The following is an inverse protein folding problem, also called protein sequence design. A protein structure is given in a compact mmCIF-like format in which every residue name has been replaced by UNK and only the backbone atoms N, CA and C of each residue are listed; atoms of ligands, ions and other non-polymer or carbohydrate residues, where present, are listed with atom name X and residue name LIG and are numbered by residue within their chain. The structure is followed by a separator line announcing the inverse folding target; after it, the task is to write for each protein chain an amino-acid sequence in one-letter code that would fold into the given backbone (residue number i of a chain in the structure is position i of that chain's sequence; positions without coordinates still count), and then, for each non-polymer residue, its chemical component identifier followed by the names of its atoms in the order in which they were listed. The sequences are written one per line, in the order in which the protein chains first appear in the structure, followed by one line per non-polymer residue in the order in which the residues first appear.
data_IF_393526748374
#
_entry.id   IF_393526748374
#
_cell.length_a   1.000
_cell.length_b   1.000
_cell.length_c   1.000
_cell.angle_alpha   90.00
_cell.angle_beta   90.00
_cell.angle_gamma   90.00
#
_symmetry.space_group_name_H-M   'P 1'
#
loop_
_entity.id
_entity.type
_entity.pdbx_description
1 polymer ?
#
# COMPACT_ATOMS: atom_id res chain seq x y z
N UNK A 1 10.65 45.21 9.27
CA UNK A 1 9.84 44.28 9.44
C UNK A 1 10.62 43.51 10.19
N UNK A 2 10.03 42.27 11.11
CA UNK A 2 10.65 41.89 12.26
C UNK A 2 12.16 40.92 11.62
N UNK A 3 12.44 40.78 10.40
CA UNK A 3 13.25 40.25 9.90
C UNK A 3 13.64 38.54 9.80
N UNK A 4 12.31 38.23 10.00
CA UNK A 4 11.45 36.98 9.91
C UNK A 4 11.48 36.16 8.28
N UNK A 5 12.19 35.28 7.75
CA UNK A 5 11.63 34.43 6.90
C UNK A 5 10.41 33.71 6.39
N UNK A 6 9.58 34.31 5.59
CA UNK A 6 8.45 33.18 5.66
C UNK A 6 7.55 33.21 4.04
N UNK A 7 7.21 31.99 4.13
CA UNK A 7 7.40 30.94 3.22
C UNK A 7 5.40 30.99 2.87
N UNK A 8 4.65 31.08 1.87
CA UNK A 8 3.61 31.24 1.50
C UNK A 8 2.95 30.35 1.35
N UNK A 9 1.94 29.70 1.47
CA UNK A 9 0.74 28.44 0.92
C UNK A 9 -0.64 29.51 0.57
N UNK A 10 -1.26 29.21 -0.61
CA UNK A 10 -2.78 29.30 -0.66
C UNK A 10 -3.26 28.98 -2.27
N UNK A 11 -4.18 29.52 -1.70
CA UNK A 11 -5.09 28.56 -2.75
C UNK A 11 -5.43 28.70 -4.47
N UNK A 12 -4.61 29.74 -5.07
CA UNK A 12 -4.30 30.75 -5.99
C UNK A 12 -3.24 30.24 -6.55
N UNK A 13 -2.24 29.44 -6.00
CA UNK A 13 -0.95 28.95 -6.42
C UNK A 13 -1.21 28.02 -7.36
N UNK A 14 0.05 27.76 -8.15
CA UNK A 14 0.02 26.19 -8.86
C UNK A 14 0.44 24.89 -8.19
N UNK A 15 0.16 23.89 -8.25
CA UNK A 15 1.11 22.73 -7.88
C UNK A 15 2.79 23.28 -7.76
N UNK A 16 3.73 23.78 -8.71
CA UNK A 16 4.58 24.06 -8.44
C UNK A 16 5.15 24.97 -7.77
N UNK A 17 4.39 25.92 -7.92
CA UNK A 17 4.83 27.06 -6.69
C UNK A 17 4.55 26.90 -5.29
N UNK A 18 3.71 25.96 -5.26
CA UNK A 18 3.43 25.44 -3.85
C UNK A 18 4.50 24.53 -3.83
N UNK A 19 5.51 23.63 -3.81
CA UNK A 19 6.39 23.03 -3.69
C UNK A 19 7.16 24.03 -3.58
N UNK A 20 7.67 24.68 -4.51
CA UNK A 20 8.71 25.92 -4.52
C UNK A 20 8.55 26.93 -3.15
N UNK A 21 7.71 26.67 -2.34
CA UNK A 21 7.43 27.50 -1.51
C UNK A 21 7.98 26.24 -0.15
N UNK A 22 7.24 25.27 -0.19
CA UNK A 22 7.74 23.66 0.73
C UNK A 22 8.87 23.69 0.28
N UNK A 23 9.77 23.81 -0.03
CA UNK A 23 11.03 24.06 -0.25
C UNK A 23 12.24 24.85 0.32
N UNK A 24 11.57 25.88 -0.12
CA UNK A 24 12.03 27.08 0.94
C UNK A 24 11.74 27.58 2.30
N UNK A 25 10.55 26.70 2.81
CA UNK A 25 10.24 26.61 3.87
C UNK A 25 11.18 25.37 4.45
N UNK A 26 10.98 24.17 3.90
CA UNK A 26 12.39 23.21 4.29
C UNK A 26 13.88 23.71 4.48
N UNK A 27 14.09 24.55 3.68
CA UNK A 27 15.70 24.98 3.81
C UNK A 27 16.10 26.09 4.36
N UNK A 28 15.31 27.03 4.07
CA UNK A 28 15.60 28.47 4.08
C UNK A 28 14.50 29.63 5.21
N UNK A 29 13.45 29.45 4.87
CA UNK A 29 12.14 30.05 5.67
C UNK A 29 12.01 29.33 7.10
N UNK A 30 11.59 30.49 8.03
CA UNK A 30 11.94 29.67 9.62
C UNK A 30 10.01 29.46 10.08
N UNK A 31 9.44 29.99 9.28
CA UNK A 31 7.82 30.39 9.30
C UNK A 31 6.99 29.61 7.67
N UNK A 32 5.97 28.88 8.20
CA UNK A 32 5.04 29.07 7.00
C UNK A 32 3.68 28.96 7.19
N UNK A 33 3.13 30.23 6.37
CA UNK A 33 1.71 30.60 6.13
C UNK A 33 1.06 29.62 5.50
N UNK A 34 -0.01 29.29 5.48
CA UNK A 34 -1.22 28.37 5.11
C UNK A 34 -2.21 28.87 5.01
N UNK A 35 -3.31 28.71 4.00
CA UNK A 35 -4.33 28.74 3.93
C UNK A 35 -4.76 27.67 3.60
N UNK A 36 -6.13 26.76 4.25
CA UNK A 36 -6.68 25.87 4.05
C UNK A 36 -6.64 25.14 2.43
N UNK A 37 -7.43 25.91 1.96
CA UNK A 37 -7.53 25.41 0.36
C UNK A 37 -6.06 25.93 -0.30
N UNK A 38 -5.01 26.34 0.48
CA UNK A 38 -4.07 26.72 -0.44
C UNK A 38 -3.08 24.92 0.54
N UNK A 39 -3.24 24.41 1.17
CA UNK A 39 -2.57 23.10 2.20
C UNK A 39 -3.25 21.94 2.23
N UNK A 40 -4.14 21.96 1.45
CA UNK A 40 -4.44 20.33 1.51
C UNK A 40 -3.58 19.32 0.49
N UNK A 41 -3.55 18.48 1.39
CA UNK A 41 -2.59 17.04 0.41
C UNK A 41 -1.48 17.28 0.84
N UNK A 42 -0.71 18.49 1.43
CA UNK A 42 0.51 18.72 1.21
C UNK A 42 1.14 18.10 3.13
N UNK A 43 2.30 17.33 2.40
CA UNK A 43 2.71 16.45 3.92
C UNK A 43 3.87 17.57 4.13
N UNK A 44 3.83 17.94 6.01
CA UNK A 44 4.50 18.51 6.53
C UNK A 44 5.34 18.05 7.66
N UNK A 45 5.55 16.65 7.62
CA UNK A 45 5.88 15.62 8.71
C UNK A 45 7.44 16.56 9.20
N UNK A 46 7.86 17.23 8.40
CA UNK A 46 9.31 17.63 9.02
C UNK A 46 9.43 18.64 9.80
N UNK A 47 7.91 19.10 10.19
CA UNK A 47 7.54 20.12 11.22
C UNK A 47 6.96 19.58 12.03
N UNK A 48 7.07 20.17 13.46
CA UNK A 48 6.82 19.60 14.76
C UNK A 48 6.02 20.89 15.43
N UNK A 49 5.61 22.03 15.32
CA UNK A 49 4.92 23.19 15.73
C UNK A 49 3.60 23.81 14.82
N UNK A 50 2.83 23.64 15.06
CA UNK A 50 1.21 24.09 14.61
C UNK A 50 0.60 24.91 14.80
N UNK A 51 0.29 26.28 14.64
CA UNK A 51 -0.30 27.27 15.31
C UNK A 51 -1.10 27.70 14.11
N UNK A 52 -2.34 27.29 14.70
CA UNK A 52 -3.95 27.81 14.67
C UNK A 52 -4.02 28.74 14.61
N UNK A 53 -4.05 30.23 13.72
CA UNK A 53 -4.49 31.25 13.83
C UNK A 53 -6.07 31.69 14.03
N UNK A 54 -6.32 30.84 12.93
CA UNK A 54 -8.02 30.16 12.66
C UNK A 54 -8.08 29.22 13.14
N UNK A 55 -9.67 28.54 13.60
CA UNK A 55 -10.06 27.54 14.24
C UNK A 55 -11.03 27.26 13.24
N UNK A 56 -11.55 25.99 12.69
CA UNK A 56 -12.25 25.70 11.79
C UNK A 56 -13.41 25.47 12.51
N UNK A 57 -14.76 25.26 11.91
CA UNK A 57 -16.29 24.88 12.77
C UNK A 57 -15.93 23.37 12.88
N UNK A 58 -15.65 23.07 11.62
CA UNK A 58 -15.31 21.33 11.79
C UNK A 58 -14.49 21.07 12.51
N UNK A 59 -14.35 20.26 13.44
CA UNK A 59 -13.56 19.70 14.14
C UNK A 59 -12.90 18.33 13.54
N UNK A 60 -13.46 18.03 12.43
CA UNK A 60 -12.74 16.96 11.22
C UNK A 60 -11.54 17.64 10.71
N UNK A 61 -11.77 19.23 10.18
CA UNK A 61 -10.62 19.97 9.44
C UNK A 61 -10.02 20.24 10.12
N UNK A 62 -10.11 20.33 11.59
CA UNK A 62 -8.77 20.37 12.51
C UNK A 62 -8.01 19.82 12.64
N UNK A 63 -8.66 18.15 12.91
CA UNK A 63 -7.49 17.06 12.72
C UNK A 63 -6.83 16.78 11.08
N UNK A 64 -7.62 17.03 10.38
CA UNK A 64 -6.59 17.03 9.02
C UNK A 64 -5.32 17.91 8.72
N UNK A 65 -5.86 19.27 9.54
CA UNK A 65 -4.86 20.02 9.52
C UNK A 65 -3.48 19.24 10.68
N UNK A 66 -4.26 18.92 11.69
CA UNK A 66 -3.39 18.39 12.61
C UNK A 66 -2.31 17.23 12.25
N UNK A 67 -2.96 16.72 11.45
CA UNK A 67 -2.91 15.41 10.37
C UNK A 67 -1.41 15.49 9.24
N UNK A 68 -1.65 16.79 8.95
CA UNK A 68 -0.55 17.23 7.78
C UNK A 68 1.11 17.25 8.76
N UNK A 69 1.39 17.32 10.16
CA UNK A 69 2.66 16.94 10.68
C UNK A 69 2.46 15.96 12.16
N UNK A 70 1.21 15.63 12.30
CA UNK A 70 1.04 14.49 12.93
C UNK A 70 1.02 13.06 11.68
N UNK A 71 1.88 11.91 11.83
CA UNK A 71 1.53 11.28 11.10
C UNK A 71 2.34 10.05 11.28
N UNK A 72 1.81 8.70 11.00
CA UNK A 72 2.81 7.87 11.07
C UNK A 72 4.42 7.61 10.78
N UNK A 73 5.18 8.06 11.69
CA UNK A 73 6.78 7.86 11.48
C UNK A 73 7.67 9.24 11.47
N UNK A 74 6.82 10.55 12.22
CA UNK A 74 6.78 11.96 12.52
C UNK A 74 8.17 11.39 14.45
N UNK A 75 9.02 11.91 14.24
CA UNK A 75 10.44 11.36 15.10
C UNK A 75 10.36 12.32 16.35
N UNK A 76 9.44 13.51 16.23
CA UNK A 76 9.23 14.39 17.13
C UNK A 76 7.47 14.55 18.02
N UNK A 77 7.79 15.07 19.32
CA UNK A 77 6.56 15.59 19.84
C UNK A 77 6.06 16.62 18.87
N UNK A 78 4.73 16.46 18.66
CA UNK A 78 4.53 17.53 17.97
C UNK A 78 3.24 18.97 18.99
N UNK A 79 3.37 19.87 18.83
CA UNK A 79 3.24 20.67 19.45
C UNK A 79 1.61 21.79 18.50
N UNK A 80 0.87 21.33 18.75
CA UNK A 80 -0.12 22.40 18.30
C UNK A 80 -0.60 23.66 18.78
N UNK A 81 -0.83 24.35 18.95
CA UNK A 81 -1.10 26.11 19.37
C UNK A 81 -2.45 26.43 18.65
N UNK A 82 -3.70 26.90 19.50
CA UNK A 82 -4.68 27.49 19.22
C UNK A 82 -4.81 28.85 19.61
N UNK A 83 -5.12 29.51 18.40
CA UNK A 83 -5.85 30.48 18.92
C UNK A 83 -6.98 30.90 18.96
N UNK A 84 -7.42 31.29 19.78
CA UNK A 84 -9.22 31.64 20.48
C UNK A 84 -9.26 33.10 20.71
N UNK A 85 -10.71 33.40 20.09
CA UNK A 85 -10.92 34.89 21.43
C UNK A 85 -11.35 34.42 22.28
N UNK A 86 -11.18 35.51 23.43
CA UNK A 86 -11.98 35.04 24.72
C UNK A 86 -12.95 35.59 24.62
N UNK A 87 -14.12 35.49 25.30
CA UNK A 87 -15.27 35.94 26.23
C UNK A 87 -16.62 36.14 24.67
N UNK A 88 -16.44 35.47 23.73
CA UNK A 88 -17.05 35.50 22.16
C UNK A 88 -18.37 34.19 22.47
N UNK A 89 -19.30 34.37 21.89
CA UNK A 89 -20.29 33.40 21.38
C UNK A 89 -19.67 31.71 20.99
N UNK A 90 -19.02 32.31 20.10
CA UNK A 90 -17.92 31.29 19.32
C UNK A 90 -17.21 30.49 20.39
N UNK A 91 -16.74 31.17 21.38
CA UNK A 91 -16.06 29.96 22.56
C UNK A 91 -16.68 29.17 22.98
N UNK A 92 -17.88 29.54 24.00
CA UNK A 92 -18.96 28.71 23.93
C UNK A 92 -19.42 27.83 23.86
N UNK A 93 -19.56 27.71 22.78
CA UNK A 93 -20.40 26.69 21.61
C UNK A 93 -19.23 25.80 21.57
N UNK A 94 -17.39 26.40 21.41
CA UNK A 94 -16.67 25.44 20.82
C UNK A 94 -15.91 24.31 21.94
N UNK A 95 -16.39 25.24 23.47
CA UNK A 95 -15.95 24.51 24.47
C UNK A 95 -16.97 23.87 24.96
N UNK A 96 -18.33 23.64 24.56
CA UNK A 96 -19.15 22.70 24.47
C UNK A 96 -19.39 21.71 23.38
N UNK A 97 -18.65 21.76 22.72
CA UNK A 97 -18.50 20.22 21.97
C UNK A 97 -17.49 19.53 21.95
N UNK A 98 -16.21 20.40 21.98
CA UNK A 98 -15.19 19.52 22.59
C UNK A 98 -14.99 18.94 23.53
N UNK A 99 -15.86 19.48 24.44
CA UNK A 99 -15.98 18.62 26.03
C UNK A 99 -16.76 17.56 25.40
N UNK A 100 -17.96 17.57 25.09
CA UNK A 100 -18.51 16.31 24.94
C UNK A 100 -18.20 15.77 23.68
N UNK A 101 -17.24 15.93 22.81
CA UNK A 101 -15.94 15.23 21.60
C UNK A 101 -15.12 14.27 23.10
N UNK A 102 -14.59 15.28 24.10
CA UNK A 102 -13.46 14.49 24.18
C UNK A 102 -13.83 13.31 25.80
N UNK A 103 -15.01 13.75 26.04
CA UNK A 103 -15.57 12.52 27.14
C UNK A 103 -16.11 11.59 26.17
N UNK A 104 -16.57 11.69 25.16
CA UNK A 104 -16.77 10.58 24.16
C UNK A 104 -15.60 9.64 23.69
N UNK A 105 -14.39 10.72 23.32
CA UNK A 105 -12.75 9.99 23.05
C UNK A 105 -12.59 9.47 25.18
N UNK A 106 -12.55 9.67 25.73
CA UNK A 106 -12.66 9.17 27.06
C UNK A 106 -13.45 7.86 27.66
N UNK A 107 -14.52 7.82 27.36
CA UNK A 107 -15.49 6.80 27.26
C UNK A 107 -15.45 5.57 26.50
N UNK A 108 -14.70 5.74 25.40
CA UNK A 108 -14.30 4.80 24.15
C UNK A 108 -12.80 3.91 24.54
N UNK A 109 -12.30 4.82 25.42
CA UNK A 109 -11.01 4.16 25.60
C UNK A 109 -10.05 3.22 25.26
N UNK A 110 -9.13 3.64 23.90
CA UNK A 110 -8.47 2.63 23.36
C UNK A 110 -7.42 3.47 22.09
N UNK A 111 -7.39 4.64 22.61
CA UNK A 111 -5.75 4.86 21.79
C UNK A 111 -6.46 6.48 20.85
N UNK A 112 -5.41 6.96 20.94
CA UNK A 112 -5.34 8.08 20.25
C UNK A 112 -5.88 8.55 18.75
N UNK A 113 -5.30 7.36 18.33
CA UNK A 113 -5.91 7.41 16.56
C UNK A 113 -7.82 7.19 16.59
N UNK A 114 -8.47 6.83 17.50
CA UNK A 114 -9.45 6.83 16.83
C UNK A 114 -10.63 8.27 17.02
N UNK A 115 -10.33 8.85 17.10
CA UNK A 115 -11.10 10.46 16.91
C UNK A 115 -11.37 11.22 16.05
N UNK A 116 -9.82 10.64 15.22
CA UNK A 116 -9.99 10.93 13.91
C UNK A 116 -11.38 9.93 13.08
N UNK A 117 -11.16 8.66 13.69
CA UNK A 117 -12.44 7.34 12.94
C UNK A 117 -14.00 7.57 13.11
N UNK A 118 -14.14 8.35 14.75
CA UNK A 118 -15.23 9.29 14.99
C UNK A 118 -15.50 9.73 14.06
N UNK A 119 -14.78 10.42 13.91
CA UNK A 119 -14.96 12.40 13.76
C UNK A 119 -15.47 11.82 12.46
N UNK A 120 -15.00 11.01 11.61
CA UNK A 120 -15.60 10.56 10.06
C UNK A 120 -16.75 10.05 9.97
N UNK A 121 -17.07 9.18 10.68
CA UNK A 121 -18.20 8.07 10.87
C UNK A 121 -19.20 9.59 10.72
N UNK A 122 -19.32 10.50 11.76
CA UNK A 122 -19.85 11.32 12.58
C UNK A 122 -19.99 12.69 11.15
N UNK A 123 -19.42 12.62 10.68
CA UNK A 123 -19.05 14.04 9.31
C UNK A 123 -20.04 13.32 8.25
N UNK A 124 -20.18 11.85 7.22
CA UNK A 124 -21.06 11.56 7.08
C UNK A 124 -22.70 11.76 7.46
N UNK A 125 -22.92 12.02 8.87
CA UNK A 125 -24.37 11.90 9.59
C UNK A 125 -24.55 13.64 9.64
N UNK A 126 -23.61 14.39 9.88
CA UNK A 126 -23.41 15.60 10.43
C UNK A 126 -23.23 17.08 9.81
N UNK A 127 -23.42 17.61 9.51
CA UNK A 127 -22.92 19.09 9.23
C UNK A 127 -23.00 19.98 10.13
N UNK A 128 -21.60 19.82 10.49
CA UNK A 128 -21.19 20.40 12.11
C UNK A 128 -21.15 21.87 12.08
N UNK A 129 -20.61 22.26 10.26
CA UNK A 129 -20.44 24.05 10.44
C UNK A 129 -22.20 24.36 10.37
N UNK A 130 -23.10 23.96 10.11
CA UNK A 130 -24.51 23.63 9.51
C UNK A 130 -24.81 24.31 11.40
N UNK A 131 -24.62 23.08 12.15
CA UNK A 131 -24.68 22.91 13.50
C UNK A 131 -24.38 23.73 14.57
N UNK A 132 -22.79 24.60 14.05
CA UNK A 132 -22.32 25.52 14.49
C UNK A 132 -22.77 26.86 14.21
N UNK A 133 -23.18 27.10 12.70
CA UNK A 133 -23.91 28.16 12.73
C UNK A 133 -25.54 28.23 13.52
N UNK A 134 -26.27 27.51 13.64
CA UNK A 134 -27.43 27.29 14.34
C UNK A 134 -27.20 27.61 15.64
N UNK A 135 -26.11 27.27 16.09
CA UNK A 135 -26.00 27.13 17.84
C UNK A 135 -25.71 28.39 18.11
N UNK A 136 -24.64 29.28 16.92
CA UNK A 136 -24.25 30.53 17.43
C UNK A 136 -25.60 31.41 17.25
N UNK A 137 -26.63 31.45 16.38
CA UNK A 137 -27.44 31.94 16.18
C UNK A 137 -28.90 32.18 17.04
N UNK A 138 -28.70 30.90 17.43
CA UNK A 138 -29.98 30.79 18.64
C UNK A 138 -29.17 30.98 20.16
N UNK A 139 -28.11 31.43 20.08
CA UNK A 139 -27.10 31.70 21.52
C UNK A 139 -27.69 32.96 21.73
N UNK A 140 -27.57 33.81 20.73
CA UNK A 140 -28.20 35.20 20.97
C UNK A 140 -29.87 35.19 22.13
N UNK A 141 -30.19 33.63 22.06
CA UNK A 141 -31.49 33.87 22.04
C UNK A 141 -31.62 32.62 24.14
N UNK A 142 -30.89 31.97 24.20
CA UNK A 142 -30.95 30.98 25.35
C UNK A 142 -29.80 30.12 25.58
N UNK A 143 -28.84 30.03 26.81
CA UNK A 143 -27.76 29.27 26.92
C UNK A 143 -28.38 27.65 27.02
N UNK A 144 -29.76 27.57 27.01
CA UNK A 144 -30.42 26.06 27.55
C UNK A 144 -30.31 25.68 26.10
N UNK A 145 -30.37 25.98 25.26
CA UNK A 145 -30.23 25.30 23.69
C UNK A 145 -29.20 24.67 22.95
N UNK A 146 -27.69 25.25 23.59
CA UNK A 146 -26.64 24.80 23.12
C UNK A 146 -26.43 23.34 24.07
N UNK A 147 -26.93 23.26 25.16
CA UNK A 147 -26.79 22.13 26.04
C UNK A 147 -27.47 20.73 25.52
N UNK A 148 -28.52 20.77 24.78
CA UNK A 148 -29.39 20.25 24.11
C UNK A 148 -28.37 19.91 22.66
N UNK A 149 -28.26 20.60 22.29
CA UNK A 149 -27.40 20.50 20.69
C UNK A 149 -26.05 19.69 21.38
N UNK A 150 -25.23 19.92 22.29
CA UNK A 150 -24.33 19.31 22.64
C UNK A 150 -24.40 18.01 23.32
N UNK A 151 -25.78 17.79 23.93
CA UNK A 151 -26.00 16.66 24.63
C UNK A 151 -26.69 15.54 22.96
N UNK A 152 -27.60 16.45 22.18
CA UNK A 152 -27.51 15.35 20.71
C UNK A 152 -26.88 15.05 19.88
N UNK A 153 -25.48 15.53 20.57
CA UNK A 153 -24.28 15.21 19.37
C UNK A 153 -23.58 14.07 20.37
N UNK A 154 -23.61 14.11 21.71
CA UNK A 154 -23.25 13.06 22.41
C UNK A 154 -23.22 12.22 22.56
N UNK A 155 -25.10 11.80 22.12
CA UNK A 155 -26.21 10.97 22.21
C UNK A 155 -26.06 10.01 21.58
N UNK A 156 -25.85 10.70 20.07
CA UNK A 156 -25.70 10.14 18.85
C UNK A 156 -24.21 9.57 18.44
N UNK A 157 -23.15 10.28 18.58
CA UNK A 157 -21.94 9.59 18.50
C UNK A 157 -21.88 8.37 19.80
N UNK A 158 -22.47 8.24 20.80
CA UNK A 158 -22.52 7.54 21.86
C UNK A 158 -23.29 6.45 21.52
N UNK A 159 -24.40 6.81 20.64
CA UNK A 159 -25.23 5.37 19.89
C UNK A 159 -24.59 4.84 18.56
N UNK A 160 -23.80 5.72 17.92
CA UNK A 160 -23.20 5.44 16.71
C UNK A 160 -21.83 4.42 17.24
N UNK A 161 -21.18 4.78 18.51
CA UNK A 161 -20.28 3.50 19.27
C UNK A 161 -20.77 2.52 19.48
N UNK A 162 -21.92 2.45 20.59
CA UNK A 162 -22.63 1.22 20.96
C UNK A 162 -23.41 0.48 19.80
N UNK A 163 -23.78 0.74 18.74
CA UNK A 163 -24.52 -0.07 17.77
C UNK A 163 -23.38 -0.69 16.96
N UNK A 164 -21.77 -0.37 16.98
CA UNK A 164 -20.87 -1.07 16.69
C UNK A 164 -20.67 -0.88 15.72
N UNK A 165 -21.00 0.37 14.46
CA UNK A 165 -20.48 0.92 13.20
C UNK A 165 -19.26 1.01 13.46
N UNK A 166 -18.36 1.07 14.83
CA UNK A 166 -16.94 1.05 15.13
C UNK A 166 -16.69 0.03 15.83
N UNK A 167 -16.96 -1.75 14.98
CA UNK A 167 -16.97 -2.80 15.02
C UNK A 167 -15.69 -3.35 14.26
N UNK A 168 -14.16 -2.94 14.82
CA UNK A 168 -13.10 -2.70 14.19
C UNK A 168 -12.89 -2.22 13.56
N UNK A 169 -12.05 -1.27 13.21
CA UNK A 169 -11.45 -0.23 12.34
C UNK A 169 -11.43 -0.75 10.89
N UNK A 170 -11.20 -0.48 9.73
CA UNK A 170 -11.32 -0.98 8.68
C UNK A 170 -9.80 -1.03 8.80
N UNK A 171 -9.35 -0.05 8.76
CA UNK A 171 -7.56 -0.60 9.34
C UNK A 171 -7.33 -1.45 9.75
N UNK A 172 -7.97 -2.25 10.78
CA UNK A 172 -7.29 -3.57 11.42
C UNK A 172 -7.58 -4.66 10.12
N UNK A 173 -8.72 -4.81 9.64
CA UNK A 173 -9.28 -5.38 8.29
C UNK A 173 -7.92 -5.44 7.08
N UNK A 174 -7.50 -4.41 6.53
CA UNK A 174 -6.63 -3.72 6.16
C UNK A 174 -5.06 -4.27 7.62
N UNK A 175 -5.02 -5.77 6.82
CA UNK A 175 -3.83 -6.12 7.44
C UNK A 175 -2.63 -5.49 7.04
N UNK A 176 -2.06 -4.35 7.40
CA UNK A 176 -0.66 -3.84 7.01
C UNK A 176 -0.35 -4.64 7.32
N UNK A 177 0.45 -5.47 5.29
CA UNK A 177 0.97 -6.14 5.00
C UNK A 177 2.70 -4.83 4.94
N UNK A 178 3.05 -4.71 6.13
CA UNK A 178 4.10 -4.00 6.76
C UNK A 178 4.95 -4.91 5.63
N UNK A 179 5.54 -3.96 4.46
CA UNK A 179 6.70 -4.60 3.70
C UNK A 179 7.96 -4.20 4.31
N UNK A 180 8.30 -5.33 4.81
CA UNK A 180 9.64 -5.40 5.53
C UNK A 180 10.66 -4.21 4.93
N UNK A 181 11.45 -3.91 5.77
CA UNK A 181 12.39 -2.76 5.31
C UNK A 181 13.14 -3.38 4.06
N UNK A 182 13.65 -4.70 4.38
CA UNK A 182 14.50 -5.66 3.53
C UNK A 182 14.11 -6.37 2.76
N UNK A 183 12.60 -6.67 2.19
CA UNK A 183 11.52 -6.46 0.82
C UNK A 183 11.55 -5.27 0.01
N UNK A 184 11.21 -4.32 1.03
CA UNK A 184 11.49 -3.06 -0.02
C UNK A 184 12.62 -2.74 -0.56
N UNK A 185 13.68 -2.87 0.34
CA UNK A 185 15.49 -2.46 -0.26
C UNK A 185 15.64 -3.34 -1.73
N UNK A 186 15.12 -4.96 -1.37
CA UNK A 186 15.05 -5.64 -2.97
C UNK A 186 14.15 -5.62 -4.05
N UNK A 187 13.06 -5.01 -3.52
CA UNK A 187 12.06 -4.47 -4.48
C UNK A 187 12.76 -3.05 -5.25
N UNK A 188 12.84 -2.42 -4.29
CA UNK A 188 13.50 -1.20 -5.22
C UNK A 188 15.04 -1.49 -5.79
N UNK A 189 16.02 -2.34 -5.92
CA UNK A 189 17.13 -2.76 -6.22
C UNK A 189 16.62 -3.66 -7.21
N UNK A 190 15.73 -4.94 -7.47
CA UNK A 190 15.16 -5.47 -8.49
C UNK A 190 14.67 -4.41 -10.15
N UNK A 191 13.67 -3.33 -9.52
CA UNK A 191 12.95 -2.40 -10.27
C UNK A 191 14.29 -1.64 -11.45
N UNK A 192 15.14 -0.66 -10.30
CA UNK A 192 16.28 -0.76 -11.11
C UNK A 192 17.31 -1.41 -12.03
N UNK A 193 17.46 -2.96 -11.44
CA UNK A 193 18.26 -3.86 -11.95
C UNK A 193 16.86 -4.33 -13.45
N UNK A 194 15.95 -4.27 -13.48
CA UNK A 194 15.15 -4.42 -14.59
C UNK A 194 15.36 -3.30 -15.45
N UNK A 195 15.31 -2.31 -15.46
CA UNK A 195 15.12 -1.34 -16.37
C UNK A 195 16.85 -1.11 -16.57
N UNK A 196 17.75 -1.18 -15.96
CA UNK A 196 19.11 -1.35 -16.30
C UNK A 196 19.06 -2.21 -17.52
N UNK A 197 18.93 -3.39 -17.48
CA UNK A 197 19.07 -4.17 -18.47
C UNK A 197 18.32 -4.04 -19.71
N UNK A 198 16.73 -3.46 -19.39
CA UNK A 198 16.07 -3.35 -20.25
C UNK A 198 16.95 -2.26 -21.31
N UNK A 199 17.25 -1.03 -20.73
CA UNK A 199 18.15 -0.06 -21.38
C UNK A 199 18.88 -0.36 -22.23
N UNK A 200 19.79 -1.80 -21.66
CA UNK A 200 21.14 -1.79 -22.14
C UNK A 200 20.78 -2.55 -23.43
N UNK A 201 19.85 -3.61 -23.46
CA UNK A 201 19.38 -3.97 -24.63
C UNK A 201 19.03 -3.15 -25.82
N UNK A 202 18.57 -2.14 -25.05
CA UNK A 202 18.15 -1.04 -26.15
C UNK A 202 19.17 -0.13 -26.64
N UNK A 203 20.31 0.03 -26.18
CA UNK A 203 22.07 0.20 -26.74
C UNK A 203 21.33 1.98 -25.75
N UNK A 204 20.76 1.84 -24.86
CA UNK A 204 20.21 3.13 -23.77
C UNK A 204 20.88 2.95 -22.62
N UNK A 205 20.62 3.78 -21.54
CA UNK A 205 21.96 3.69 -19.97
C UNK A 205 21.05 4.34 -18.95
N UNK A 206 20.88 4.02 -17.95
CA UNK A 206 20.70 4.72 -16.65
C UNK A 206 21.59 5.53 -16.16
N UNK A 207 21.70 6.88 -16.48
CA UNK A 207 22.57 7.66 -15.85
C UNK A 207 22.27 8.30 -14.74
N UNK A 208 23.17 8.50 -13.50
CA UNK A 208 23.53 9.23 -12.65
C UNK A 208 23.74 10.73 -12.60
N UNK A 209 22.82 11.51 -11.52
CA UNK A 209 22.86 12.95 -12.04
C UNK A 209 24.56 12.88 -11.43
N UNK A 210 25.02 14.06 -11.31
CA UNK A 210 26.21 14.80 -10.96
C UNK A 210 25.95 15.32 -9.15
N UNK A 211 26.76 14.77 -8.67
CA UNK A 211 26.43 15.35 -7.26
C UNK A 211 25.45 15.17 -6.42
N UNK A 212 24.13 14.57 -7.02
CA UNK A 212 23.27 13.82 -6.25
C UNK A 212 23.18 12.48 -6.36
N UNK A 213 23.11 11.93 -4.76
CA UNK A 213 22.91 10.52 -4.74
C UNK A 213 21.89 10.01 -4.99
N UNK A 214 21.71 8.61 -5.31
CA UNK A 214 20.92 7.59 -6.23
C UNK A 214 19.44 8.34 -7.06
N UNK A 215 20.10 9.26 -7.45
CA UNK A 215 19.24 10.23 -8.76
C UNK A 215 19.16 9.97 -9.92
N UNK A 216 18.63 9.66 -10.87
CA UNK A 216 18.33 9.14 -12.12
C UNK A 216 17.76 9.77 -13.38
N UNK A 217 18.22 9.60 -14.61
CA UNK A 217 18.07 9.99 -15.78
C UNK A 217 17.82 8.95 -16.39
N UNK A 218 17.15 8.83 -17.25
CA UNK A 218 17.18 7.98 -19.07
C UNK A 218 16.26 8.61 -20.14
N UNK A 219 16.78 8.38 -21.34
CA UNK A 219 15.82 8.12 -22.18
C UNK A 219 15.22 6.94 -22.82
N UNK A 220 13.82 7.04 -22.94
CA UNK A 220 13.28 6.16 -23.10
C UNK A 220 13.38 5.30 -24.39
N UNK A 221 13.52 4.06 -24.92
CA UNK A 221 13.72 3.37 -25.89
C UNK A 221 12.46 3.31 -27.04
N UNK A 222 11.15 3.55 -26.00
CA UNK A 222 9.82 3.31 -27.26
C UNK A 222 9.71 4.85 -27.41
N UNK A 223 9.41 5.69 -26.82
CA UNK A 223 9.27 7.01 -26.76
C UNK A 223 10.27 8.01 -27.19
N UNK A 224 11.29 8.03 -27.30
CA UNK A 224 12.50 8.91 -27.44
C UNK A 224 12.17 9.89 -25.82
N UNK A 225 11.16 10.15 -25.56
CA UNK A 225 11.38 10.77 -24.37
C UNK A 225 12.23 10.51 -23.50
N UNK A 226 12.86 11.82 -22.32
CA UNK A 226 13.76 11.86 -21.67
C UNK A 226 13.21 11.70 -20.38
N UNK A 227 13.46 10.84 -19.54
CA UNK A 227 12.74 10.90 -17.76
C UNK A 227 13.88 11.43 -16.99
N UNK A 228 13.78 12.52 -16.59
CA UNK A 228 14.49 13.32 -15.55
C UNK A 228 14.15 12.88 -14.53
N UNK A 229 14.55 13.03 -12.88
CA UNK A 229 14.85 12.73 -11.34
C UNK A 229 13.83 11.44 -11.07
N UNK A 230 14.56 10.92 -11.49
CA UNK A 230 14.49 9.34 -11.52
C UNK A 230 14.56 9.03 -10.39
N UNK A 231 13.64 8.23 -9.08
CA UNK A 231 14.00 7.88 -8.05
C UNK A 231 13.76 6.31 -7.57
N UNK A 232 14.80 5.63 -7.32
CA UNK A 232 14.12 4.07 -6.67
C UNK A 232 13.81 3.51 -5.07
N UNK A 233 14.40 4.82 -4.32
CA UNK A 233 14.03 4.84 -3.04
C UNK A 233 12.81 5.49 -2.72
N UNK A 234 11.96 5.23 -2.24
CA UNK A 234 10.62 6.50 -1.72
C UNK A 234 10.92 7.12 -0.36
N UNK A 235 11.42 6.98 -0.01
CA UNK A 235 12.06 7.81 1.25
C UNK A 235 12.79 8.95 0.40
N UNK A 236 13.58 8.84 -0.11
CA UNK A 236 14.27 9.71 -1.39
C UNK A 236 13.36 10.63 -2.14
N UNK A 237 12.57 9.93 -2.36
CA UNK A 237 11.41 10.82 -3.53
C UNK A 237 10.15 11.29 -3.00
N UNK A 238 10.10 10.87 -1.82
CA UNK A 238 8.92 11.59 -0.79
C UNK A 238 9.28 13.03 -0.04
N UNK A 239 10.78 13.48 -0.04
CA UNK A 239 11.22 14.52 0.22
C UNK A 239 11.34 15.53 -1.17
N UNK A 240 11.14 15.20 -2.45
CA UNK A 240 11.08 15.99 -3.36
C UNK A 240 9.76 15.63 -4.42
N UNK A 241 8.71 16.36 -4.55
CA UNK A 241 7.91 16.46 -5.03
C UNK A 241 7.50 16.63 -6.92
N UNK A 242 8.52 16.82 -7.05
CA UNK A 242 9.10 16.41 -8.76
C UNK A 242 9.50 15.16 -9.44
N UNK A 243 9.78 14.26 -7.93
CA UNK A 243 10.58 12.89 -7.74
C UNK A 243 9.43 11.85 -8.96
N UNK A 244 10.08 11.29 -9.70
CA UNK A 244 9.01 10.15 -10.60
C UNK A 244 10.15 9.19 -10.10
N UNK A 245 9.16 8.46 -8.58
CA UNK A 245 9.20 7.13 -8.12
C UNK A 245 9.32 5.84 -9.06
N UNK A 246 10.66 5.55 -9.50
CA UNK A 246 10.01 4.12 -10.59
C UNK A 246 9.95 3.04 -10.05
N UNK A 247 8.88 2.81 -9.61
CA UNK A 247 8.48 1.25 -8.70
C UNK A 247 7.85 0.59 -10.01
N UNK A 248 7.26 -0.91 -9.46
CA UNK A 248 6.65 -1.86 -9.62
C UNK A 248 5.54 -1.06 -10.15
N UNK A 249 4.85 -0.25 -9.48
CA UNK A 249 3.60 -0.29 -9.57
C UNK A 249 3.75 0.97 -10.63
N UNK A 250 4.80 2.32 -10.75
CA UNK A 250 5.08 3.25 -12.02
C UNK A 250 4.29 2.90 -12.79
N UNK A 251 3.67 4.04 -13.96
CA UNK A 251 3.07 3.34 -14.90
C UNK A 251 3.93 2.85 -16.35
N UNK A 252 5.13 3.18 -16.14
CA UNK A 252 6.04 2.89 -17.19
C UNK A 252 6.61 1.59 -16.78
N UNK A 253 7.26 1.34 -15.63
CA UNK A 253 7.40 0.00 -15.27
C UNK A 253 6.34 -1.26 -15.59
N UNK A 254 5.03 -1.04 -15.14
CA UNK A 254 3.95 -1.43 -15.56
C UNK A 254 4.15 -2.09 -17.01
N UNK A 255 4.08 -0.82 -17.80
CA UNK A 255 4.25 -1.00 -19.53
C UNK A 255 5.42 -2.04 -19.41
N UNK A 256 6.33 -1.70 -19.11
CA UNK A 256 7.61 -2.21 -19.27
C UNK A 256 7.34 -4.15 -19.24
N UNK A 257 7.44 -4.35 -17.84
CA UNK A 257 6.59 -5.76 -17.50
C UNK A 257 5.91 -6.01 -18.45
N UNK A 258 4.75 -6.14 -19.02
CA UNK A 258 3.78 -6.30 -20.11
C UNK A 258 4.40 -6.63 -21.25
N UNK A 259 5.17 -5.49 -21.93
CA UNK A 259 5.95 -6.08 -22.58
C UNK A 259 7.44 -7.13 -23.10
N UNK A 260 7.68 -7.12 -21.85
CA UNK A 260 8.73 -8.29 -21.57
C UNK A 260 7.35 -9.36 -21.47
N UNK A 261 6.81 -9.47 -20.56
CA UNK A 261 5.57 -10.51 -20.73
C UNK A 261 5.69 -11.55 -21.92
N UNK A 262 5.02 -10.23 -22.38
CA UNK A 262 4.56 -10.47 -24.45
C UNK A 262 5.79 -11.11 -25.41
N UNK A 263 6.69 -10.43 -24.58
CA UNK A 263 7.86 -11.10 -25.72
C UNK A 263 8.65 -12.73 -25.18
N UNK A 264 8.42 -12.68 -24.24
CA UNK A 264 8.76 -13.98 -23.13
C UNK A 264 7.61 -15.55 -23.52
N UNK A 265 6.66 -15.18 -23.92
CA UNK A 265 5.94 -15.97 -24.42
C UNK A 265 6.30 -16.46 -25.83
N UNK A 266 6.97 -15.62 -26.62
CA UNK A 266 7.26 -16.00 -28.18
C UNK A 266 8.79 -15.78 -28.69
N UNK A 267 9.82 -16.18 -27.33
CA UNK A 267 11.09 -15.96 -27.30
C UNK A 267 11.89 -17.18 -27.42
N UNK A 268 13.09 -17.13 -28.30
CA UNK A 268 13.87 -18.68 -28.63
C UNK A 268 14.71 -19.35 -27.28
N UNK A 269 14.79 -20.31 -27.35
CA UNK A 269 15.95 -20.93 -26.88
C UNK A 269 17.60 -20.11 -26.98
N UNK A 270 17.42 -20.12 -25.33
CA UNK A 270 18.83 -19.13 -25.25
C UNK A 270 20.00 -20.40 -25.14
N UNK A 271 21.02 -19.53 -25.76
CA UNK A 271 22.43 -20.56 -25.59
C UNK A 271 23.34 -19.19 -24.61
N UNK A 272 23.77 -20.13 -23.23
CA UNK A 272 24.43 -19.38 -22.33
C UNK A 272 25.96 -19.94 -22.16
N UNK A 273 26.48 -19.26 -21.77
CA UNK A 273 27.99 -19.28 -21.24
C UNK A 273 27.98 -18.60 -19.85
N UNK A 274 28.48 -19.41 -19.00
CA UNK A 274 28.11 -19.03 -17.05
C UNK A 274 30.05 -19.46 -16.57
N UNK A 275 30.16 -18.39 -16.44
CA UNK A 275 31.51 -18.60 -15.75
C UNK A 275 31.70 -18.96 -14.39
N UNK A 276 31.30 -20.56 -13.71
CA UNK A 276 31.53 -21.25 -12.44
C UNK A 276 32.50 -22.11 -12.03
N UNK A 277 33.48 -22.15 -11.06
CA UNK A 277 34.32 -22.99 -10.41
C UNK A 277 33.76 -23.97 -10.79
N UNK A 278 32.39 -24.36 -9.58
CA UNK A 278 32.36 -25.82 -9.13
C UNK A 278 31.70 -26.73 -10.05
N UNK A 279 31.34 -25.84 -11.13
CA UNK A 279 30.01 -26.39 -12.10
C UNK A 279 31.45 -26.59 -13.67
N UNK A 280 32.15 -26.23 -13.60
CA UNK A 280 32.81 -26.15 -14.95
C UNK A 280 33.33 -27.46 -15.76
N UNK A 281 32.62 -27.76 -16.90
CA UNK A 281 32.79 -29.04 -17.74
C UNK A 281 31.10 -29.04 -17.38
N UNK A 282 30.44 -28.89 -16.79
CA UNK A 282 28.82 -29.38 -17.12
C UNK A 282 27.97 -28.41 -17.85
N UNK A 283 27.35 -29.43 -19.20
CA UNK A 283 26.03 -28.52 -19.80
C UNK A 283 24.97 -29.25 -19.74
N UNK A 284 23.99 -28.72 -20.25
CA UNK A 284 22.59 -28.97 -20.28
C UNK A 284 21.61 -27.92 -20.53
N UNK A 285 20.31 -28.63 -20.18
CA UNK A 285 19.13 -27.43 -20.50
C UNK A 285 18.35 -27.27 -18.98
N UNK A 286 18.54 -25.85 -19.20
CA UNK A 286 17.88 -25.10 -18.20
C UNK A 286 16.26 -24.44 -18.49
N UNK A 287 15.15 -25.21 -17.89
CA UNK A 287 14.03 -24.76 -17.82
C UNK A 287 13.85 -23.68 -17.10
N UNK A 288 12.52 -23.27 -17.33
CA UNK A 288 11.94 -22.09 -16.70
C UNK A 288 10.00 -22.47 -16.78
N UNK A 289 9.91 -22.53 -15.36
CA UNK A 289 8.58 -22.76 -15.42
C UNK A 289 7.67 -21.92 -14.36
N UNK A 290 6.38 -22.31 -14.40
CA UNK A 290 5.61 -20.88 -13.63
C UNK A 290 4.43 -21.49 -12.97
N UNK A 291 4.59 -21.98 -11.83
CA UNK A 291 3.36 -22.10 -11.11
C UNK A 291 2.55 -21.06 -10.71
N UNK A 292 1.34 -21.14 -10.93
CA UNK A 292 0.18 -20.28 -10.53
C UNK A 292 -0.61 -20.82 -9.68
N UNK A 293 -0.86 -20.33 -8.49
CA UNK A 293 -2.10 -20.89 -8.09
C UNK A 293 -2.85 -20.31 -7.65
N UNK A 294 -4.18 -20.17 -8.40
CA UNK A 294 -5.63 -19.40 -8.23
C UNK A 294 -6.81 -20.12 -7.77
N UNK A 295 -7.92 -19.47 -6.75
CA UNK A 295 -9.04 -19.59 -6.77
C UNK A 295 -9.80 -18.55 -7.70
N UNK A 296 -9.29 -18.08 -8.46
CA UNK A 296 -10.19 -17.00 -8.93
C UNK A 296 -11.46 -15.48 -8.17
N UNK A 297 -10.91 -15.62 -6.75
CA UNK A 297 -11.33 -15.23 -6.01
C UNK A 297 -10.07 -14.31 -5.43
N UNK A 298 -9.08 -14.71 -4.56
CA UNK A 298 -7.92 -13.71 -4.36
C UNK A 298 -6.86 -13.87 -5.38
N UNK A 299 -5.97 -12.65 -4.69
CA UNK A 299 -4.76 -12.75 -5.72
C UNK A 299 -3.91 -13.96 -5.85
N UNK A 300 -3.46 -14.56 -7.25
CA UNK A 300 -2.92 -15.86 -7.20
C UNK A 300 -1.36 -15.34 -6.84
N UNK A 301 -1.23 -16.89 -6.34
CA UNK A 301 0.38 -17.24 -5.92
C UNK A 301 1.22 -17.42 -7.18
N UNK A 302 2.28 -16.57 -7.27
CA UNK A 302 3.32 -16.98 -8.98
C UNK A 302 4.63 -17.21 -8.07
N UNK A 303 4.97 -18.58 -8.31
CA UNK A 303 6.07 -19.11 -7.94
C UNK A 303 6.76 -19.62 -9.45
N UNK A 304 8.63 -19.19 -9.45
CA UNK A 304 9.13 -19.37 -10.50
C UNK A 304 10.03 -20.50 -9.94
N UNK A 305 10.00 -22.03 -11.19
CA UNK A 305 10.42 -23.24 -10.84
C UNK A 305 11.80 -23.37 -11.49
N UNK A 306 12.81 -23.08 -11.47
CA UNK A 306 14.51 -23.16 -12.39
C UNK A 306 14.41 -25.02 -12.39
N UNK A 307 14.67 -25.56 -13.44
CA UNK A 307 15.15 -27.08 -13.16
C UNK A 307 15.74 -27.39 -14.03
N UNK A 308 17.12 -27.22 -13.67
CA UNK A 308 18.52 -27.87 -14.68
C UNK A 308 17.89 -29.15 -15.21
N UNK A 309 18.58 -29.97 -16.33
CA UNK A 309 19.24 -31.44 -16.45
C UNK A 309 20.32 -31.39 -17.47
N UNK A 310 21.30 -32.40 -16.97
CA UNK A 310 22.77 -31.91 -17.63
C UNK A 310 22.30 -33.03 -19.06
N UNK A 311 23.67 -33.48 -19.69
CA UNK A 311 23.97 -34.11 -20.84
C UNK A 311 23.85 -35.33 -20.91
N UNK A 312 23.63 -35.74 -19.36
CA UNK A 312 22.91 -37.41 -19.11
C UNK A 312 21.76 -37.69 -18.56
N UNK A 313 21.00 -36.72 -19.05
CA UNK A 313 19.37 -36.94 -18.31
C UNK A 313 19.64 -36.72 -17.15
N UNK A 314 19.76 -36.06 -16.33
CA UNK A 314 20.13 -36.00 -14.49
C UNK A 314 19.75 -34.41 -14.35
N UNK A 315 18.61 -34.71 -13.31
CA UNK A 315 18.36 -33.32 -13.02
C UNK A 315 19.33 -32.79 -11.82
N UNK A 316 20.01 -31.68 -11.96
CA UNK A 316 20.99 -31.18 -10.55
C UNK A 316 20.21 -30.05 -9.81
N UNK A 317 19.82 -30.26 -8.48
CA UNK A 317 19.48 -29.54 -7.35
C UNK A 317 20.03 -28.27 -7.65
N UNK A 318 21.57 -28.28 -7.05
CA UNK A 318 22.20 -27.57 -6.79
C UNK A 318 22.49 -26.52 -7.95
N UNK A 319 22.34 -26.53 -9.41
CA UNK A 319 22.40 -25.77 -10.75
C UNK A 319 21.20 -25.11 -10.65
N UNK A 320 20.21 -26.03 -10.42
CA UNK A 320 18.85 -25.19 -10.46
C UNK A 320 18.63 -24.00 -9.74
N UNK A 321 18.97 -24.46 -8.24
CA UNK A 321 19.00 -23.18 -7.32
C UNK A 321 19.41 -22.24 -7.59
N UNK A 322 20.92 -22.14 -8.00
CA UNK A 322 21.82 -20.87 -8.67
C UNK A 322 20.82 -20.09 -9.81
N UNK A 323 20.15 -20.68 -10.57
CA UNK A 323 18.73 -19.80 -11.64
C UNK A 323 17.93 -19.37 -10.72
N UNK A 324 17.53 -19.65 -9.34
CA UNK A 324 16.48 -19.01 -8.54
C UNK A 324 16.84 -17.35 -8.19
N UNK A 325 18.02 -17.47 -7.78
CA UNK A 325 18.61 -15.96 -7.65
C UNK A 325 19.47 -15.19 -8.65
N UNK A 326 19.15 -14.78 -9.46
CA UNK A 326 19.35 -14.67 -11.03
C UNK A 326 20.64 -13.06 -10.51
N UNK A 327 20.17 -12.21 -9.66
CA UNK A 327 20.68 -11.26 -9.47
C UNK A 327 22.59 -11.37 -9.46
N UNK A 328 23.18 -12.37 -9.65
CA UNK A 328 24.92 -12.83 -9.27
C UNK A 328 25.18 -13.22 -9.87
N UNK A 329 24.29 -13.49 -11.23
CA UNK A 329 24.94 -14.98 -12.61
C UNK A 329 25.84 -13.58 -13.52
N UNK A 330 27.27 -13.99 -13.65
CA UNK A 330 28.27 -13.45 -14.62
C UNK A 330 27.99 -14.37 -16.30
N UNK A 331 26.67 -14.12 -17.06
CA UNK A 331 26.62 -14.75 -18.31
C UNK A 331 26.95 -14.30 -19.68
N UNK A 332 27.24 -14.89 -20.07
CA UNK A 332 27.09 -14.17 -21.77
C UNK A 332 26.86 -15.23 -23.20
N UNK A 333 26.21 -14.90 -23.81
CA UNK A 333 25.43 -15.12 -24.85
C UNK A 333 26.08 -15.72 -25.75
N UNK A 334 26.33 -17.30 -26.96
CA UNK A 334 27.53 -17.35 -27.62
C UNK A 334 26.83 -18.17 -28.73
N UNK A 335 26.99 -18.01 -30.15
CA UNK A 335 26.40 -18.05 -31.15
C UNK A 335 27.07 -19.57 -31.31
N UNK A 336 26.61 -20.85 -31.45
CA UNK A 336 26.56 -22.26 -31.99
C UNK A 336 25.79 -22.76 -32.00
N UNK A 337 25.92 -23.97 -32.82
CA UNK A 337 25.05 -25.31 -32.36
C UNK A 337 25.50 -25.91 -30.76
N UNK A 338 24.28 -26.04 -30.16
CA UNK A 338 24.76 -27.33 -29.01
C UNK A 338 24.90 -28.30 -29.36
N UNK A 339 25.71 -29.03 -28.66
CA UNK A 339 26.14 -30.79 -27.76
C UNK A 339 24.87 -31.01 -28.42
N UNK A 340 24.55 -32.75 -28.66
CA UNK A 340 23.75 -33.33 -29.20
C UNK A 340 23.14 -33.92 -27.39
N UNK A 341 21.86 -34.09 -27.17
CA UNK A 341 21.43 -33.91 -26.05
C UNK A 341 19.88 -34.27 -25.98
N UNK A 342 19.79 -35.41 -25.67
CA UNK A 342 17.58 -35.89 -25.98
C UNK A 342 16.83 -34.94 -25.57
N UNK A 343 16.11 -34.16 -26.32
CA UNK A 343 15.62 -32.82 -25.97
C UNK A 343 13.99 -33.74 -25.27
N UNK A 344 13.60 -34.61 -25.75
CA UNK A 344 12.39 -35.28 -25.25
C UNK A 344 12.40 -35.88 -23.84
N UNK A 345 13.39 -37.14 -23.69
CA UNK A 345 13.97 -37.49 -23.01
C UNK A 345 13.89 -36.36 -21.61
N UNK A 346 14.78 -35.58 -21.89
CA UNK A 346 15.22 -34.31 -21.03
C UNK A 346 14.40 -33.68 -20.01
N UNK A 347 13.46 -33.44 -21.42
CA UNK A 347 12.08 -32.46 -21.16
C UNK A 347 10.84 -33.44 -20.14
N UNK A 348 10.86 -34.68 -20.80
CA UNK A 348 9.80 -35.51 -19.67
C UNK A 348 10.42 -35.62 -18.03
N UNK A 349 11.58 -36.10 -18.41
CA UNK A 349 12.05 -36.04 -16.77
C UNK A 349 12.15 -34.96 -16.04
N UNK A 350 12.57 -33.47 -16.55
CA UNK A 350 12.96 -32.41 -15.69
C UNK A 350 10.82 -31.73 -15.66
N UNK A 351 10.14 -32.57 -16.44
CA UNK A 351 8.39 -32.00 -16.21
C UNK A 351 8.13 -32.88 -14.44
N UNK A 352 8.57 -34.18 -14.76
CA UNK A 352 7.84 -35.03 -13.73
C UNK A 352 8.76 -34.52 -12.28
N UNK A 353 10.25 -33.92 -12.08
CA UNK A 353 10.57 -33.64 -10.98
C UNK A 353 9.63 -31.93 -10.31
N UNK A 354 9.90 -31.18 -11.48
CA UNK A 354 8.99 -29.96 -11.59
C UNK A 354 8.06 -29.68 -10.98
N UNK A 355 6.83 -31.18 -11.46
CA UNK A 355 5.50 -31.52 -10.98
C UNK A 355 5.52 -31.84 -9.15
N UNK A 356 6.57 -32.71 -9.27
CA UNK A 356 6.84 -32.91 -7.48
C UNK A 356 7.49 -32.02 -6.97
N UNK A 357 8.25 -31.16 -6.84
CA UNK A 357 8.49 -29.77 -6.90
C UNK A 357 7.57 -28.53 -6.47
N UNK A 358 5.99 -28.44 -7.23
CA UNK A 358 5.25 -27.79 -7.33
C UNK A 358 4.00 -28.66 -6.43
N UNK A 359 4.20 -29.91 -6.04
CA UNK A 359 2.98 -30.07 -5.78
C UNK A 359 3.58 -30.28 -4.01
N UNK A 360 5.16 -29.67 -3.72
CA UNK A 360 5.07 -29.55 -2.65
C UNK A 360 5.17 -27.75 -2.08
N UNK A 361 5.24 -27.10 -3.05
CA UNK A 361 5.18 -25.97 -3.14
C UNK A 361 3.12 -25.63 -2.98
N UNK A 362 2.66 -26.41 -3.56
CA UNK A 362 1.35 -26.26 -3.42
C UNK A 362 0.77 -27.05 -2.24
N UNK A 363 0.89 -27.90 -1.90
CA UNK A 363 0.40 -28.39 -0.68
C UNK A 363 0.37 -26.99 0.61
N UNK A 364 1.98 -26.88 0.80
CA UNK A 364 2.42 -25.72 1.65
C UNK A 364 1.52 -24.31 1.99
N UNK A 365 1.10 -23.95 0.55
CA UNK A 365 0.46 -22.78 -0.23
C UNK A 365 -0.85 -22.85 0.54
N UNK A 366 -1.50 -24.45 0.53
CA UNK A 366 -2.72 -24.65 0.80
C UNK A 366 -3.13 -24.44 1.86
N UNK A 367 -2.33 -25.11 3.15
CA UNK A 367 -2.06 -25.73 4.49
C UNK A 367 -2.31 -24.11 4.72
N UNK A 368 -1.13 -23.19 4.43
CA UNK A 368 -1.15 -21.75 4.68
C UNK A 368 -2.35 -21.11 4.52
N UNK A 369 -3.12 -21.10 3.63
CA UNK A 369 -4.61 -20.39 2.93
C UNK A 369 -6.09 -20.96 3.80
N UNK A 370 -5.94 -22.36 4.29
CA UNK A 370 -6.77 -23.07 4.81
C UNK A 370 -6.69 -22.21 6.58
N UNK A 371 -5.12 -22.33 6.97
CA UNK A 371 -5.33 -21.32 7.92
C UNK A 371 -6.20 -20.39 8.10
N UNK A 372 -5.09 -19.31 7.19
CA UNK A 372 -6.38 -18.18 7.14
C UNK A 372 -7.50 -17.91 6.83
N UNK A 373 -7.90 -18.87 5.89
CA UNK A 373 -9.53 -18.74 5.49
C UNK A 373 -10.32 -19.22 7.45
N UNK A 374 -9.42 -20.29 7.70
CA UNK A 374 -10.10 -20.56 8.88
C UNK A 374 -10.50 -19.48 10.45
N UNK A 375 -9.12 -18.68 10.54
CA UNK A 375 -9.30 -17.42 11.47
C UNK A 375 -9.88 -16.90 10.87
N UNK A 376 -10.15 -16.57 9.95
CA UNK A 376 -11.44 -15.24 9.58
C UNK A 376 -12.87 -15.99 9.30
N UNK A 377 -12.72 -16.56 9.43
CA UNK A 377 -14.28 -16.88 9.62
C UNK A 377 -14.27 -17.44 10.98
N UNK A 378 -13.50 -18.02 12.01
CA UNK A 378 -13.85 -17.54 13.43
C UNK A 378 -14.19 -16.43 13.73
N UNK A 379 -13.17 -14.99 13.74
CA UNK A 379 -13.66 -13.70 13.79
C UNK A 379 -14.59 -13.48 13.34
N UNK A 380 -15.24 -13.94 12.37
CA UNK A 380 -16.64 -13.67 11.50
C UNK A 380 -17.55 -13.78 12.18
N UNK A 381 -17.84 -15.52 13.39
CA UNK A 381 -18.60 -16.22 13.61
C UNK A 381 -18.63 -15.30 14.75
N UNK A 382 -17.87 -14.80 15.36
CA UNK A 382 -17.73 -13.92 16.72
C UNK A 382 -18.60 -12.82 16.35
N UNK A 383 -18.02 -12.24 15.06
CA UNK A 383 -18.58 -10.95 14.56
C UNK A 383 -20.29 -10.93 14.62
N UNK A 384 -20.97 -12.02 13.73
CA UNK A 384 -22.17 -12.18 13.70
C UNK A 384 -22.93 -12.90 14.80
N UNK A 385 -22.21 -13.76 15.87
CA UNK A 385 -22.75 -13.68 17.18
C UNK A 385 -22.99 -12.43 17.78
N UNK A 386 -22.03 -11.81 17.89
CA UNK A 386 -22.47 -10.56 18.78
C UNK A 386 -23.65 -9.28 18.29
N UNK A 387 -23.54 -9.01 16.72
CA UNK A 387 -24.54 -8.82 15.79
C UNK A 387 -26.20 -9.02 16.34
N UNK A 388 -26.16 -10.53 15.97
CA UNK A 388 -27.48 -11.50 16.24
C UNK A 388 -28.18 -10.90 17.66
N UNK A 389 -27.39 -10.71 18.80
CA UNK A 389 -27.66 -10.38 20.07
C UNK A 389 -28.10 -8.93 20.20
N UNK A 390 -27.42 -7.80 19.27
CA UNK A 390 -27.65 -6.66 19.73
C UNK A 390 -28.93 -6.77 18.67
N UNK A 391 -28.95 -6.73 17.40
CA UNK A 391 -30.56 -7.16 16.91
C UNK A 391 -31.65 -7.40 17.72
N UNK A 392 -31.31 -9.06 18.30
CA UNK A 392 -32.13 -9.35 19.39
C UNK A 392 -32.92 -8.13 20.09
N UNK A 393 -32.47 -7.32 20.76
CA UNK A 393 -32.66 -6.23 21.75
C UNK A 393 -33.86 -5.17 21.39
N UNK A 394 -34.31 -5.45 19.81
CA UNK A 394 -34.84 -4.44 19.01
C UNK A 394 -36.29 -4.93 19.80
N UNK A 395 -37.04 -3.52 19.68
CA UNK A 395 -38.32 -3.57 20.72
C UNK A 395 -39.62 -3.71 19.32
N UNK A 396 -39.19 -3.41 18.43
CA UNK A 396 -39.82 -3.57 17.22
C UNK A 396 -39.75 -4.81 16.34
N UNK A 397 -40.42 -5.87 16.67
CA UNK A 397 -40.68 -7.02 15.73
C UNK A 397 -40.33 -7.22 14.50
N UNK A 398 -41.04 -6.08 13.49
CA UNK A 398 -40.90 -6.31 12.28
C UNK A 398 -39.31 -5.74 11.60
N UNK A 399 -38.84 -4.86 12.13
CA UNK A 399 -37.63 -4.14 12.27
C UNK A 399 -36.30 -5.47 12.99
N UNK A 400 -36.86 -6.25 13.58
CA UNK A 400 -35.89 -7.04 14.30
C UNK A 400 -35.91 -8.39 13.01
N UNK A 401 -36.99 -8.63 12.72
CA UNK A 401 -37.06 -9.92 12.22
C UNK A 401 -36.32 -9.29 10.44
N UNK A 402 -36.52 -8.21 9.77
CA UNK A 402 -36.45 -7.82 8.70
C UNK A 402 -34.23 -7.80 8.96
N UNK A 403 -33.94 -6.81 9.75
CA UNK A 403 -32.62 -6.91 9.99
C UNK A 403 -31.98 -8.34 10.31
N UNK A 404 -32.52 -9.39 11.56
CA UNK A 404 -31.84 -10.74 11.32
C UNK A 404 -31.86 -11.89 10.19
N UNK A 405 -32.72 -11.33 8.89
CA UNK A 405 -32.69 -11.91 7.93
C UNK A 405 -31.87 -11.48 7.24
N UNK A 406 -31.85 -10.24 6.95
CA UNK A 406 -30.46 -9.50 6.37
C UNK A 406 -29.01 -10.11 6.58
N UNK A 407 -29.11 -10.32 7.75
CA UNK A 407 -27.44 -10.96 8.58
C UNK A 407 -27.04 -12.42 8.05
N UNK A 408 -28.77 -13.08 8.16
CA UNK A 408 -28.69 -14.36 7.91
C UNK A 408 -27.97 -14.25 6.33
N UNK A 409 -28.60 -13.91 5.78
CA UNK A 409 -28.38 -13.66 4.32
C UNK A 409 -26.70 -13.40 3.97
N UNK A 410 -26.56 -12.27 4.60
CA UNK A 410 -24.91 -11.73 4.82
C UNK A 410 -23.76 -13.10 5.46
N UNK A 411 -24.14 -13.64 6.19
CA UNK A 411 -23.21 -14.62 6.47
C UNK A 411 -23.70 -16.13 5.87
N UNK A 412 -24.48 -16.35 5.13
CA UNK A 412 -24.31 -17.25 3.90
C UNK A 412 -23.67 -16.99 2.90
N UNK A 413 -24.23 -15.86 2.34
CA UNK A 413 -23.36 -15.56 1.17
C UNK A 413 -21.73 -15.14 1.26
N UNK A 414 -21.24 -14.77 2.94
CA UNK A 414 -19.70 -15.00 3.16
C UNK A 414 -19.22 -16.12 3.28
N UNK A 415 -19.99 -17.29 4.36
CA UNK A 415 -20.11 -18.74 3.89
C UNK A 415 -19.61 -19.28 2.50
N UNK A 416 -20.16 -18.97 1.69
CA UNK A 416 -20.04 -19.61 0.02
C UNK A 416 -18.94 -18.99 -0.34
N UNK A 417 -18.14 -17.64 0.10
CA UNK A 417 -17.46 -16.83 -0.12
C UNK A 417 -16.03 -17.81 0.13
N UNK A 418 -15.69 -18.21 0.98
CA UNK A 418 -14.85 -18.54 2.24
C UNK A 418 -14.73 -20.36 1.75
N UNK A 419 -15.25 -21.05 1.34
CA UNK A 419 -15.89 -21.82 0.78
C UNK A 419 -15.06 -22.30 -0.65
N UNK A 420 -15.46 -21.12 -1.12
CA UNK A 420 -14.90 -21.00 -2.80
C UNK A 420 -13.26 -20.44 -2.60
N UNK A 421 -13.09 -19.92 -1.96
CA UNK A 421 -11.50 -19.18 -1.43
C UNK A 421 -10.54 -20.69 -1.45
N UNK A 422 -11.19 -21.80 -1.13
CA UNK A 422 -10.36 -23.08 -0.63
C UNK A 422 -10.39 -24.15 -1.58
N UNK A 423 -10.98 -23.43 -2.92
CA UNK A 423 -10.92 -23.91 -4.24
C UNK A 423 -9.43 -23.63 -4.86
N UNK A 424 -8.12 -24.10 -4.54
CA UNK A 424 -7.20 -23.41 -5.21
C UNK A 424 -7.08 -24.50 -6.61
N UNK A 425 -6.66 -23.94 -6.97
CA UNK A 425 -6.63 -24.84 -8.66
C UNK A 425 -4.86 -23.97 -9.14
N UNK A 426 -3.81 -25.10 -9.40
CA UNK A 426 -2.56 -25.02 -9.32
C UNK A 426 -2.71 -24.99 -10.97
N UNK A 427 -1.52 -24.03 -12.01
CA UNK A 427 -0.84 -24.35 -13.29
C UNK A 427 0.11 -24.38 -13.22
N UNK A 428 0.99 -25.14 -14.03
CA UNK A 428 2.61 -25.30 -14.02
C UNK A 428 3.17 -24.94 -15.78
N UNK A 429 3.17 -23.96 -15.84
CA UNK A 429 3.67 -23.47 -17.43
C UNK A 429 5.21 -23.49 -17.70
N UNK A 430 6.12 -24.00 -18.65
CA UNK A 430 7.01 -24.00 -19.10
C UNK A 430 7.34 -22.39 -20.06
N UNK A 431 7.61 -21.41 -19.19
CA UNK A 431 8.02 -20.23 -19.84
C UNK A 431 8.75 -20.12 -20.64
N UNK A 432 10.34 -20.99 -20.32
CA UNK A 432 11.56 -20.76 -20.81
C UNK A 432 12.10 -21.93 -21.27
N UNK A 433 13.12 -21.72 -22.07
CA UNK A 433 14.30 -22.68 -21.92
C UNK A 433 15.41 -22.28 -22.49
N UNK A 434 16.66 -22.67 -22.08
CA UNK A 434 18.01 -22.41 -22.41
C UNK A 434 18.69 -23.28 -22.31
N UNK A 435 19.67 -23.29 -23.01
CA UNK A 435 21.13 -24.87 -23.28
C UNK A 435 22.03 -23.45 -22.08
N UNK A 436 22.55 -24.54 -20.98
CA UNK A 436 23.64 -23.55 -20.56
C UNK A 436 25.10 -24.50 -20.31
N UNK A 437 25.55 -23.83 -20.92
CA UNK A 437 27.30 -24.61 -20.67
C UNK A 437 28.52 -23.49 -19.19
N UNK A 438 28.88 -24.37 -18.72
CA UNK A 438 29.73 -24.07 -17.75
C UNK A 438 31.12 -24.15 -18.08
N UNK A 439 31.50 -22.98 -17.74
CA UNK A 439 33.50 -22.79 -18.08
C UNK A 439 34.21 -22.13 -16.93
#
# INVERSE_FOLDING_TARGET
GLGYEVALINGSMTPQEKEDQKEYFKNQAQFLVSTDAGGEGINLQFCRVMINYDLPWNPMRLEQRIGRIDRIGQKHDVKIINFQLKNTVEQKVRDVIEAKLEKVKREFNDGEDKLSDILSTMEDEFDFEKIYIDAVRRLKADEKELDKIGQKIYQKARDIIRQGELTIPFSELQRDQGVSRWELERLQKNARAILTQYLKLHNKKLCPYKGKKDVYYFDDPNTGKRLSNVYFDQQLALDHDNAQLISFNHAYMKGLMRQLEGKLRTSQTAKLLIKHPSFAGTFGYLFVFKLTITNNIDASRVEIITSFVDSNGQTNYRISQLFSDVAELKTKSIAGKAKKIGFKDAYQKVKRWTEERAETIFSSYQSEMFAKVTEEQEKMNKYYSSKQRSIGKIAIENIRESKLKELEQEKEAMSVKHSRRKLLVPVLDCLQIAYVEFC
#
